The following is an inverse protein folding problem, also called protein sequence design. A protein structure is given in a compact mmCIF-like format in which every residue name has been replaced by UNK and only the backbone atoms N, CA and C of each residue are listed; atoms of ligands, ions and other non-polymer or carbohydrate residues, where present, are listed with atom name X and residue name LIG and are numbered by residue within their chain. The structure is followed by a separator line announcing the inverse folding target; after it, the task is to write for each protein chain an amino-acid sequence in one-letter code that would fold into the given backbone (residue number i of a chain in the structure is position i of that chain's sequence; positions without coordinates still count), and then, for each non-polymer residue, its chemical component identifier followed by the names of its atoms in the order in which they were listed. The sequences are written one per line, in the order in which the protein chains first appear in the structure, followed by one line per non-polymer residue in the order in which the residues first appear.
data_IF_733030459354
#
_entry.id   IF_733030459354
#
_cell.length_a   1.000
_cell.length_b   1.000
_cell.length_c   1.000
_cell.angle_alpha   90.00
_cell.angle_beta   90.00
_cell.angle_gamma   90.00
#
_symmetry.space_group_name_H-M   'P 1'
#
loop_
_entity.id
_entity.type
_entity.pdbx_description
1 polymer ?
#
# COMPACT_ATOMS: atom_id res chain seq x y z
N UNK A 1 4.10 35.62 12.22
CA UNK A 1 4.66 34.07 12.73
C UNK A 1 3.50 33.60 12.08
N UNK A 2 4.13 32.80 10.38
CA UNK A 2 4.10 32.60 9.68
C UNK A 2 3.76 30.77 9.65
N UNK A 3 2.77 30.17 10.09
CA UNK A 3 2.18 28.88 9.99
C UNK A 3 2.77 28.14 8.33
N UNK A 4 3.53 27.44 8.43
CA UNK A 4 3.61 26.49 7.64
C UNK A 4 2.06 25.67 7.52
N UNK A 5 1.12 25.87 6.79
CA UNK A 5 0.27 24.29 6.57
C UNK A 5 1.28 23.84 6.02
N UNK A 6 1.25 22.25 6.55
CA UNK A 6 1.23 21.26 5.92
C UNK A 6 0.55 20.89 4.87
N UNK A 7 0.60 20.91 4.05
CA UNK A 7 -0.60 20.05 2.98
C UNK A 7 -0.61 18.69 2.69
N UNK A 8 -1.52 18.34 3.46
CA UNK A 8 -2.09 17.29 3.49
C UNK A 8 -1.25 16.18 2.11
N UNK A 9 -0.94 14.98 2.18
CA UNK A 9 -0.62 14.15 1.37
C UNK A 9 -1.77 13.91 0.28
N UNK A 10 -1.67 14.68 -0.98
CA UNK A 10 -2.99 14.19 -1.81
C UNK A 10 -2.52 12.70 -2.13
N UNK A 11 -4.05 12.20 -2.01
CA UNK A 11 -4.16 10.80 -2.34
C UNK A 11 -3.72 10.27 -3.26
N UNK A 12 -3.58 11.53 -4.57
CA UNK A 12 -3.82 10.91 -5.97
C UNK A 12 -2.03 10.98 -6.64
N UNK A 13 -1.03 10.69 -5.41
CA UNK A 13 0.00 10.00 -5.95
C UNK A 13 0.33 9.09 -6.37
N UNK A 14 0.48 8.50 -7.62
CA UNK A 14 0.26 7.16 -8.69
C UNK A 14 1.40 6.12 -6.83
N UNK A 15 2.30 6.96 -6.39
CA UNK A 15 2.58 5.68 -4.80
C UNK A 15 1.99 4.95 -4.09
N UNK A 16 0.86 5.87 -3.84
CA UNK A 16 -0.62 5.79 -3.01
C UNK A 16 -0.94 3.88 -3.79
N UNK A 17 -1.17 4.12 -5.45
CA UNK A 17 -1.80 3.01 -5.92
C UNK A 17 -0.69 1.72 -5.97
N UNK A 18 0.61 1.93 -5.70
CA UNK A 18 1.71 1.29 -6.16
C UNK A 18 1.59 -0.31 -4.75
N UNK A 19 1.88 -1.34 -5.31
CA UNK A 19 1.85 -2.67 -4.82
C UNK A 19 3.35 -3.51 -4.72
N UNK A 20 4.37 -3.45 -4.03
CA UNK A 20 5.85 -4.12 -4.23
C UNK A 20 5.86 -5.62 -4.00
N UNK A 21 5.71 -6.35 -4.75
CA UNK A 21 5.78 -7.58 -4.27
C UNK A 21 7.53 -8.30 -4.80
N UNK A 22 7.72 -8.66 -2.59
CA UNK A 22 9.26 -9.25 -3.28
C UNK A 22 9.24 -10.80 -3.18
N UNK A 23 9.91 -11.73 -3.35
CA UNK A 23 10.50 -13.00 -3.03
C UNK A 23 11.55 -13.14 -1.91
N UNK A 24 11.17 -13.75 -1.11
CA UNK A 24 12.33 -13.79 0.12
C UNK A 24 13.60 -14.71 -0.57
N UNK A 25 12.95 -15.74 -0.87
CA UNK A 25 14.07 -17.16 -1.49
C UNK A 25 14.05 -17.46 -2.95
N UNK A 26 13.13 -17.86 -2.91
CA UNK A 26 12.64 -18.31 -4.28
C UNK A 26 12.45 -17.07 -5.51
N UNK A 27 13.58 -16.90 -6.75
CA UNK A 27 13.14 -16.18 -6.91
C UNK A 27 13.21 -16.72 -9.26
N UNK A 28 12.93 -18.20 -8.80
CA UNK A 28 12.00 -18.73 -9.71
C UNK A 28 11.00 -18.02 -10.77
N UNK A 29 10.03 -17.80 -9.90
CA UNK A 29 9.26 -17.22 -10.53
C UNK A 29 9.00 -15.98 -10.91
N UNK A 30 9.53 -14.75 -10.21
CA UNK A 30 9.69 -13.55 -11.21
C UNK A 30 10.58 -13.75 -12.44
N UNK A 31 11.78 -14.96 -12.27
CA UNK A 31 12.49 -14.96 -13.37
C UNK A 31 11.41 -15.46 -14.65
N UNK A 32 10.50 -16.77 -13.84
CA UNK A 32 9.71 -16.58 -15.12
C UNK A 32 8.71 -15.98 -16.08
N UNK A 33 8.30 -14.91 -14.95
CA UNK A 33 7.41 -14.05 -15.37
C UNK A 33 8.18 -13.03 -16.25
N UNK A 34 9.57 -12.68 -16.25
CA UNK A 34 10.33 -11.38 -16.68
C UNK A 34 10.12 -11.84 -18.08
N UNK A 35 9.55 -13.04 -18.46
CA UNK A 35 9.66 -12.76 -20.23
C UNK A 35 7.78 -12.95 -20.40
N UNK A 36 7.05 -12.67 -19.46
CA UNK A 36 6.07 -12.22 -20.22
C UNK A 36 5.50 -10.85 -20.29
N UNK A 37 4.13 -10.30 -20.61
CA UNK A 37 3.96 -9.29 -21.55
C UNK A 37 3.37 -8.70 -20.19
N UNK A 38 3.33 -7.39 -19.96
CA UNK A 38 2.50 -6.58 -18.90
C UNK A 38 1.49 -6.92 -18.89
N UNK A 39 0.67 -7.47 -19.61
CA UNK A 39 -0.41 -7.54 -19.80
C UNK A 39 -0.99 -9.12 -19.18
N UNK A 40 -0.06 -9.73 -19.82
CA UNK A 40 -0.19 -10.88 -18.85
C UNK A 40 0.37 -11.02 -17.32
N UNK A 41 1.36 -10.11 -17.21
CA UNK A 41 1.65 -9.84 -15.65
C UNK A 41 0.07 -9.89 -14.88
N UNK A 42 -0.50 -9.10 -15.33
CA UNK A 42 -1.87 -8.00 -14.90
C UNK A 42 -2.85 -9.49 -14.74
N UNK A 43 -3.40 -9.97 -15.79
CA UNK A 43 -3.95 -10.97 -15.43
C UNK A 43 -3.68 -12.22 -14.32
N UNK A 44 -2.63 -12.35 -14.58
CA UNK A 44 -2.11 -13.47 -13.59
C UNK A 44 -2.17 -13.18 -11.80
N UNK A 45 -2.15 -11.90 -12.14
CA UNK A 45 -2.07 -11.04 -11.01
C UNK A 45 -3.28 -10.72 -10.07
N UNK A 46 -4.55 -10.71 -11.64
CA UNK A 46 -6.00 -10.85 -10.92
C UNK A 46 -6.60 -12.20 -10.53
N UNK A 47 -6.00 -12.78 -11.71
CA UNK A 47 -5.76 -14.28 -11.24
C UNK A 47 -5.76 -14.99 -9.65
N UNK A 48 -4.68 -14.12 -9.54
CA UNK A 48 -4.67 -14.86 -7.71
C UNK A 48 -5.58 -13.95 -7.13
N UNK A 49 -5.81 -12.52 -7.12
CA UNK A 49 -7.16 -11.81 -6.23
C UNK A 49 -8.08 -12.74 -6.06
N UNK A 50 -8.46 -13.61 -7.64
CA UNK A 50 -10.26 -13.75 -8.10
C UNK A 50 -9.99 -15.70 -7.13
N UNK A 51 -9.04 -15.79 -6.93
CA UNK A 51 -8.69 -17.37 -6.23
C UNK A 51 -8.35 -17.06 -4.38
N UNK A 52 -8.88 -15.84 -4.06
CA UNK A 52 -9.46 -15.95 -2.93
C UNK A 52 -10.24 -15.62 -2.01
N UNK A 53 -10.90 -16.15 -0.85
CA UNK A 53 -12.22 -16.50 -0.36
C UNK A 53 -12.62 -14.70 0.14
N UNK A 54 -11.90 -13.75 -0.23
CA UNK A 54 -12.19 -12.28 0.65
C UNK A 54 -12.76 -11.74 -0.53
N UNK A 55 -14.36 -11.24 -0.45
CA UNK A 55 -14.99 -10.39 -1.25
C UNK A 55 -14.11 -9.24 -1.54
N UNK A 56 -13.62 -8.44 -0.21
CA UNK A 56 -12.89 -7.44 -0.54
C UNK A 56 -11.52 -6.91 -1.28
N UNK A 57 -10.78 -9.00 -1.11
CA UNK A 57 -9.89 -8.34 -1.92
C UNK A 57 -10.47 -8.86 -3.63
N UNK A 58 -11.27 -9.53 -3.69
CA UNK A 58 -11.56 -10.01 -5.08
C UNK A 58 -11.86 -8.92 -5.71
N UNK A 59 -12.69 -7.66 -5.25
CA UNK A 59 -13.19 -6.58 -5.57
C UNK A 59 -11.94 -5.36 -6.10
N UNK A 60 -10.74 -5.66 -6.06
CA UNK A 60 -9.61 -5.49 -6.13
C UNK A 60 -8.95 -5.73 -7.18
N UNK A 61 -8.37 -4.46 -8.33
CA UNK A 61 -7.81 -4.68 -9.51
C UNK A 61 -6.59 -3.68 -9.79
N UNK A 62 -5.53 -5.20 -10.04
CA UNK A 62 -4.65 -4.20 -11.16
C UNK A 62 -4.74 -3.89 -12.61
N UNK A 63 -4.67 -2.77 -12.81
CA UNK A 63 -3.94 -2.27 -14.00
C UNK A 63 -3.31 -2.07 -14.58
N UNK A 64 -1.57 -2.05 -14.04
CA UNK A 64 -0.28 -2.44 -14.57
C UNK A 64 0.29 -2.93 -13.72
N UNK A 65 1.32 -4.25 -14.04
CA UNK A 65 2.14 -4.86 -13.30
C UNK A 65 3.62 -4.74 -14.38
N UNK A 66 4.67 -4.12 -13.78
CA UNK A 66 5.91 -4.61 -14.09
C UNK A 66 6.87 -5.64 -13.25
N UNK A 67 8.20 -5.74 -13.60
CA UNK A 67 9.33 -6.81 -12.88
C UNK A 67 10.33 -5.72 -13.17
N UNK A 68 10.72 -5.53 -11.93
CA UNK A 68 12.13 -4.42 -11.82
C UNK A 68 13.37 -5.57 -12.07
N UNK A 69 14.76 -4.64 -12.58
CA UNK A 69 15.57 -5.15 -12.71
C UNK A 69 16.20 -6.30 -11.19
N UNK A 70 15.55 -6.12 -10.21
CA UNK A 70 16.27 -6.54 -8.88
C UNK A 70 14.74 -7.79 -9.03
N UNK A 71 14.14 -8.37 -9.76
CA UNK A 71 13.11 -9.35 -9.72
C UNK A 71 12.04 -8.94 -8.98
N UNK A 72 11.86 -8.04 -8.51
CA UNK A 72 10.38 -7.37 -7.85
C UNK A 72 9.55 -6.97 -8.69
N UNK A 73 7.98 -7.66 -8.37
CA UNK A 73 6.92 -7.22 -9.05
C UNK A 73 6.15 -5.93 -8.64
N UNK A 74 5.96 -4.81 -9.27
CA UNK A 74 5.93 -3.81 -8.92
C UNK A 74 4.31 -3.26 -9.62
N UNK A 75 3.06 -3.41 -9.17
CA UNK A 75 1.93 -3.34 -9.49
C UNK A 75 0.99 -2.12 -9.09
N UNK A 76 0.09 -1.72 -9.94
CA UNK A 76 -0.84 -0.79 -9.96
C UNK A 76 -2.17 -0.74 -9.91
N UNK A 77 -2.78 -0.77 -8.84
CA UNK A 77 -4.58 -0.92 -8.50
C UNK A 77 -5.37 0.16 -9.19
N UNK A 78 -6.38 0.58 -9.20
CA UNK A 78 -6.76 1.30 -10.15
C UNK A 78 -7.49 2.75 -8.91
N UNK A 79 -7.52 2.09 -7.79
CA UNK A 79 -7.53 3.38 -6.89
C UNK A 79 -6.52 3.04 -5.65
N UNK A 80 -6.34 4.56 -4.57
CA UNK A 80 -5.40 4.22 -3.42
C UNK A 80 -6.03 3.45 -2.38
N UNK A 81 -7.45 3.64 -2.42
CA UNK A 81 -8.27 2.41 -1.66
C UNK A 81 -8.13 1.05 -1.68
N UNK A 82 -7.96 0.54 -3.03
CA UNK A 82 -7.62 -0.82 -3.08
C UNK A 82 -6.44 -1.02 -2.81
N UNK A 83 -5.51 -0.27 -3.53
CA UNK A 83 -3.82 -0.87 -2.66
C UNK A 83 -3.63 -1.15 -1.32
N UNK A 84 -4.55 -0.03 -0.36
CA UNK A 84 -4.36 -0.08 1.47
C UNK A 84 -5.09 -2.04 1.54
N UNK A 85 -6.17 -1.43 0.89
CA UNK A 85 -7.43 -2.98 1.59
C UNK A 85 -6.13 -4.03 1.06
N UNK A 86 -5.38 -4.26 -0.18
CA UNK A 86 -4.81 -5.66 -0.60
C UNK A 86 -3.14 -5.09 -0.11
N UNK A 87 -2.87 -4.13 0.74
CA UNK A 87 -1.70 -4.04 1.87
C UNK A 87 -2.03 -4.60 3.31
N UNK A 88 -3.10 -4.67 3.53
CA UNK A 88 -3.84 -5.04 4.85
C UNK A 88 -4.32 -6.01 5.16
N UNK A 89 -5.03 -6.70 3.78
CA UNK A 89 -5.14 -8.19 3.97
C UNK A 89 -3.71 -8.62 2.83
N UNK A 90 -2.65 -8.88 3.23
CA UNK A 90 -1.75 -9.37 2.40
C UNK A 90 -1.50 -10.60 2.69
N UNK A 91 -1.53 -11.36 3.61
CA UNK A 91 -1.17 -12.45 4.54
C UNK A 91 -2.50 -13.58 3.05
N UNK A 92 -3.68 -13.19 2.84
CA UNK A 92 -4.64 -13.68 2.53
C UNK A 92 -4.79 -14.26 0.93
N UNK A 93 -3.75 -13.29 0.14
CA UNK A 93 -3.85 -13.24 -1.24
C UNK A 93 -2.40 -13.56 -1.45
N UNK A 94 -1.23 -12.98 -1.13
CA UNK A 94 -0.17 -13.27 -1.43
C UNK A 94 0.39 -15.02 -1.85
N UNK A 95 0.05 -15.88 -0.86
CA UNK A 95 0.33 -17.27 -1.47
C UNK A 95 0.10 -17.83 -2.36
N UNK A 96 -1.15 -16.91 -3.07
CA UNK A 96 -1.65 -17.48 -4.59
C UNK A 96 -0.91 -16.59 -5.82
N UNK A 97 0.22 -15.95 -5.45
CA UNK A 97 0.63 -14.89 -6.21
C UNK A 97 2.47 -16.06 -5.92
N UNK A 98 2.86 -16.55 -5.34
CA UNK A 98 3.18 -17.20 -5.38
C UNK A 98 3.71 -17.80 -3.72
N UNK A 99 4.57 -19.10 -3.28
CA UNK A 99 4.49 -19.66 -2.07
C UNK A 99 5.25 -18.30 -0.97
N UNK A 100 6.32 -17.85 -1.43
CA UNK A 100 7.05 -17.01 -0.84
C UNK A 100 7.14 -15.40 -0.79
N UNK A 101 5.87 -15.26 -1.78
CA UNK A 101 5.84 -13.81 -1.94
C UNK A 101 5.94 -12.86 -0.48
N UNK A 102 6.07 -11.78 -0.58
CA UNK A 102 5.87 -11.00 0.18
C UNK A 102 5.34 -9.61 -0.18
N UNK A 103 4.40 -8.80 0.55
CA UNK A 103 3.97 -7.37 -0.12
C UNK A 103 4.47 -6.40 0.85
N UNK A 104 4.96 -5.33 -0.04
CA UNK A 104 5.94 -4.28 0.81
C UNK A 104 5.12 -3.58 1.16
N UNK A 105 5.00 -3.07 2.62
CA UNK A 105 4.25 -2.22 3.74
C UNK A 105 5.04 -0.71 3.15
N UNK A 106 4.32 0.40 2.29
CA UNK A 106 4.92 1.39 2.22
C UNK A 106 5.40 2.12 3.90
N UNK A 107 5.98 2.92 3.94
CA UNK A 107 6.36 3.33 5.68
C UNK A 107 6.43 5.01 4.84
N UNK A 108 5.78 5.65 5.95
CA UNK A 108 5.74 7.36 5.65
C UNK A 108 6.63 8.34 6.90
N UNK A 109 7.69 8.56 6.91
CA UNK A 109 8.14 9.05 8.14
C UNK A 109 7.36 10.31 8.59
N UNK A 110 7.42 10.35 9.59
CA UNK A 110 6.17 11.26 10.60
C UNK A 110 7.08 12.48 11.04
N UNK A 111 7.20 13.69 10.41
CA UNK A 111 8.36 14.72 10.73
C UNK A 111 7.37 15.13 12.24
N UNK A 112 8.01 15.32 13.25
CA UNK A 112 7.37 15.98 14.89
C UNK A 112 7.93 17.21 14.78
N UNK A 113 7.49 18.33 15.09
CA UNK A 113 8.37 19.64 15.55
C UNK A 113 8.71 20.12 16.85
N UNK A 114 8.13 19.10 17.42
CA UNK A 114 8.48 19.16 19.05
C UNK A 114 7.37 18.49 19.47
N UNK A 115 7.90 17.55 20.92
CA UNK A 115 6.72 16.90 22.10
C UNK A 115 6.87 18.11 23.09
N UNK A 116 5.97 18.38 23.82
CA UNK A 116 6.07 18.75 25.09
C UNK A 116 6.32 17.87 25.86
N UNK A 117 7.27 17.86 26.94
CA UNK A 117 7.58 16.89 27.69
C UNK A 117 7.04 16.77 28.70
N UNK A 118 6.01 17.24 29.33
CA UNK A 118 4.75 17.24 30.43
C UNK A 118 3.48 16.81 29.26
N UNK A 119 3.59 16.22 28.08
CA UNK A 119 2.21 15.26 27.45
C UNK A 119 3.05 13.99 27.43
N UNK A 120 4.24 13.63 27.32
CA UNK A 120 4.57 12.25 27.54
C UNK A 120 4.80 11.52 29.01
N UNK A 121 4.01 10.65 29.22
CA UNK A 121 4.26 9.59 30.50
C UNK A 121 5.01 8.84 30.14
N UNK A 122 6.26 8.81 30.35
CA UNK A 122 7.33 7.91 30.01
C UNK A 122 7.48 6.41 30.86
N UNK A 123 6.06 6.29 31.88
CA UNK A 123 5.89 5.26 32.17
C UNK A 123 4.23 4.64 31.41
N UNK A 124 3.81 5.31 30.21
CA UNK A 124 2.99 5.06 29.29
C UNK A 124 3.07 5.22 28.08
N UNK A 125 4.03 4.35 27.72
CA UNK A 125 4.44 4.36 26.31
C UNK A 125 3.68 4.49 25.35
N UNK A 126 3.06 2.98 25.47
CA UNK A 126 1.46 2.42 24.76
C UNK A 126 0.34 3.02 24.31
N UNK A 127 0.20 3.91 26.04
CA UNK A 127 -1.07 4.74 25.42
C UNK A 127 -1.04 5.90 24.97
N UNK A 128 0.15 7.04 24.41
CA UNK A 128 0.88 7.81 23.88
C UNK A 128 1.54 7.20 22.44
N UNK A 129 1.53 5.76 21.99
CA UNK A 129 1.94 5.10 20.62
C UNK A 129 0.40 5.69 19.88
N UNK A 130 -0.62 4.88 20.62
CA UNK A 130 -1.73 4.78 20.13
C UNK A 130 -2.88 6.00 19.94
N UNK A 131 -2.23 7.22 21.07
CA UNK A 131 -2.99 8.64 20.52
C UNK A 131 -2.02 9.11 19.26
N UNK A 132 -0.88 8.93 19.12
CA UNK A 132 -0.22 9.69 17.73
C UNK A 132 -0.55 8.76 16.78
N UNK A 133 -1.17 7.60 16.80
CA UNK A 133 -1.71 6.58 15.63
C UNK A 133 -3.28 7.52 15.38
N UNK A 134 -3.64 7.60 16.20
CA UNK A 134 -5.17 8.15 15.79
C UNK A 134 -5.20 9.58 15.61
N UNK A 135 -4.30 10.47 15.91
CA UNK A 135 -4.06 11.60 15.31
C UNK A 135 -3.46 11.83 13.90
N UNK A 136 -2.15 10.48 13.67
CA UNK A 136 -2.17 10.71 12.21
C UNK A 136 -2.70 9.43 11.15
N UNK A 137 -3.85 9.29 11.81
CA UNK A 137 -4.94 7.88 11.45
C UNK A 137 -5.33 8.59 9.58
N UNK A 138 -4.60 8.03 8.43
CA UNK A 138 -5.29 8.81 7.40
C UNK A 138 -6.73 8.97 7.46
N UNK A 139 -7.36 9.88 6.75
CA UNK A 139 -8.71 10.48 6.77
C UNK A 139 -8.87 10.12 5.16
N UNK A 140 -9.44 9.11 4.40
CA UNK A 140 -10.01 9.09 3.61
C UNK A 140 -11.13 10.62 3.08
N UNK A 141 -10.43 11.45 2.75
CA UNK A 141 -11.73 12.76 2.11
C UNK A 141 -12.35 11.93 1.08
N UNK A 142 -13.78 11.26 0.84
CA UNK A 142 -14.62 11.34 -0.34
C UNK A 142 -14.85 12.59 -0.58
N UNK A 143 -13.66 12.77 -1.82
CA UNK A 143 -13.83 14.55 -2.29
C UNK A 143 -15.10 14.03 -3.37
N UNK A 144 -15.86 14.34 -3.16
CA UNK A 144 -16.93 14.21 -3.86
C UNK A 144 -16.17 15.69 -5.12
N UNK A 145 -15.87 15.14 -6.28
CA UNK A 145 -15.91 16.76 -7.83
C UNK A 145 -16.76 17.40 -7.70
N UNK A 146 -16.65 18.15 -7.02
CA UNK A 146 -17.65 19.38 -7.29
C UNK A 146 -17.15 19.88 -8.68
N UNK A 147 -17.68 20.00 -9.98
CA UNK A 147 -17.17 20.15 -11.16
C UNK A 147 -17.71 21.95 -11.43
N UNK A 148 -16.74 22.84 -11.27
CA UNK A 148 -16.93 24.36 -11.65
C UNK A 148 -16.92 24.28 -12.44
N UNK A 149 -18.02 24.35 -13.66
CA UNK A 149 -18.13 25.18 -14.74
C UNK A 149 -18.07 26.84 -14.00
#
# INVERSE_FOLDING_TARGET
MSGTSSAAASIESPRHKEIVIRYKRNKAVPEAWRKLRPSELVQKLNEALASTEDTLIMAAKFKAARINSRGSIIAHTETAAQAETLRRHKEDWKGFVATEADVMLPVYPVIVHGIPIKSVDPGNKTAFIEQLRIENRQVMSHDMVVDCR
#
